data_IF_828560093761
#
_entry.id   IF_828560093761
#
_cell.length_a   1.000
_cell.length_b   1.000
_cell.length_c   1.000
_cell.angle_alpha   90.00
_cell.angle_beta   90.00
_cell.angle_gamma   90.00
#
_symmetry.space_group_name_H-M   'P 1'
#
loop_
_entity.id
_entity.type
_entity.pdbx_description
1 polymer ?
#
# COMPACT_ATOMS: atom_id res chain seq x y z
N UNK A 1 -19.23 -4.28 -58.97
CA UNK A 1 -20.29 -3.52 -59.98
C UNK A 1 -21.71 -4.23 -59.33
N UNK A 2 -22.55 -3.03 -59.47
CA UNK A 2 -24.03 -3.32 -59.59
C UNK A 2 -24.35 -3.25 -57.85
N UNK A 3 -25.04 -2.15 -57.47
CA UNK A 3 -25.67 -0.96 -57.81
C UNK A 3 -26.65 -0.54 -56.53
N UNK A 4 -26.70 0.44 -56.40
CA UNK A 4 -27.50 1.48 -55.99
C UNK A 4 -28.55 0.75 -55.22
N UNK A 5 -28.98 1.20 -53.79
CA UNK A 5 -30.43 1.32 -53.34
C UNK A 5 -30.30 1.77 -52.08
N UNK A 6 -29.20 1.73 -50.84
CA UNK A 6 -29.63 2.55 -49.32
C UNK A 6 -28.59 3.28 -48.81
N UNK A 7 -28.89 4.46 -49.57
CA UNK A 7 -28.07 5.53 -49.44
C UNK A 7 -28.77 6.60 -49.11
N UNK A 8 -30.16 6.64 -49.65
CA UNK A 8 -31.06 7.57 -49.79
C UNK A 8 -32.04 7.59 -49.20
N UNK A 9 -33.38 7.83 -47.92
CA UNK A 9 -34.31 7.91 -47.56
C UNK A 9 -34.19 7.80 -45.89
N UNK A 10 -34.13 8.96 -45.26
CA UNK A 10 -34.29 8.84 -44.00
C UNK A 10 -34.17 10.33 -43.38
N UNK A 11 -33.94 11.23 -44.34
CA UNK A 11 -33.16 12.62 -43.93
C UNK A 11 -34.70 13.27 -44.52
N UNK A 12 -35.70 12.92 -44.02
CA UNK A 12 -36.80 14.22 -43.98
C UNK A 12 -37.90 13.49 -43.12
N UNK A 13 -37.68 14.64 -42.39
CA UNK A 13 -38.44 14.92 -40.71
C UNK A 13 -37.89 15.60 -40.48
N UNK A 14 -37.90 17.08 -40.06
CA UNK A 14 -37.41 17.59 -39.14
C UNK A 14 -37.21 19.28 -39.55
N UNK A 15 -37.93 20.14 -40.25
CA UNK A 15 -37.24 21.24 -40.47
C UNK A 15 -39.09 22.16 -40.63
N UNK A 16 -39.84 22.85 -39.54
CA UNK A 16 -40.50 24.23 -40.25
C UNK A 16 -40.95 24.94 -38.67
N UNK A 17 -40.42 25.85 -38.71
CA UNK A 17 -41.57 26.69 -37.53
C UNK A 17 -41.23 27.22 -36.28
N UNK A 18 -40.90 28.04 -35.95
CA UNK A 18 -40.81 29.76 -36.43
C UNK A 18 -40.33 30.75 -35.09
N UNK A 19 -40.43 31.83 -35.42
CA UNK A 19 -39.82 33.18 -34.74
C UNK A 19 -40.79 33.56 -33.89
N UNK A 20 -40.83 34.13 -32.88
CA UNK A 20 -41.26 34.71 -32.23
C UNK A 20 -41.45 35.68 -30.89
N UNK A 21 -41.65 36.67 -30.74
CA UNK A 21 -41.70 37.55 -29.57
C UNK A 21 -42.17 37.37 -28.21
N UNK A 22 -41.38 36.85 -26.91
CA UNK A 22 -41.95 37.81 -25.69
C UNK A 22 -40.81 39.25 -25.33
N UNK A 23 -41.60 39.72 -25.08
CA UNK A 23 -40.82 41.57 -25.00
C UNK A 23 -41.99 41.66 -23.50
N UNK A 24 -41.02 42.29 -22.89
CA UNK A 24 -41.43 43.54 -21.26
C UNK A 24 -42.65 42.86 -19.87
N UNK A 25 -41.89 42.66 -18.86
CA UNK A 25 -42.60 43.42 -17.99
C UNK A 25 -41.24 43.71 -16.87
N UNK A 26 -41.48 45.28 -17.28
CA UNK A 26 -40.64 46.25 -16.47
C UNK A 26 -41.22 46.70 -15.26
N UNK A 27 -40.56 46.82 -14.05
CA UNK A 27 -40.97 47.26 -12.99
C UNK A 27 -41.25 46.02 -11.77
N UNK A 28 -40.25 46.04 -10.66
CA UNK A 28 -39.42 47.31 -9.72
C UNK A 28 -38.12 46.18 -9.10
N UNK A 29 -36.88 46.11 -9.69
CA UNK A 29 -36.13 45.78 -8.52
C UNK A 29 -35.91 46.75 -7.75
N UNK A 30 -35.79 46.37 -6.62
CA UNK A 30 -35.73 46.94 -5.34
C UNK A 30 -33.73 46.71 -5.30
N UNK A 31 -33.09 47.10 -5.58
CA UNK A 31 -31.76 47.11 -5.46
C UNK A 31 -31.48 46.86 -3.67
N UNK A 32 -31.86 46.26 -3.33
CA UNK A 32 -31.01 46.42 -2.11
C UNK A 32 -29.54 46.22 -2.07
N UNK A 33 -28.39 46.82 -2.56
CA UNK A 33 -26.95 46.43 -2.62
C UNK A 33 -26.52 45.93 -1.05
N UNK A 34 -26.51 44.66 -1.33
CA UNK A 34 -25.73 43.94 -0.15
C UNK A 34 -24.80 44.29 0.75
N UNK A 35 -24.82 44.94 1.54
CA UNK A 35 -23.68 45.94 2.47
C UNK A 35 -22.67 44.89 3.11
N UNK A 36 -22.36 43.73 2.35
CA UNK A 36 -21.65 42.82 2.62
C UNK A 36 -20.86 42.04 1.44
N UNK A 37 -19.60 42.61 1.04
CA UNK A 37 -18.76 42.07 0.11
C UNK A 37 -18.45 40.47 0.75
N UNK A 38 -18.74 39.86 0.30
CA UNK A 38 -18.77 38.34 0.31
C UNK A 38 -17.40 37.76 -0.49
N UNK A 39 -16.09 38.31 0.48
CA UNK A 39 -14.90 37.94 -0.29
C UNK A 39 -14.61 36.50 -0.52
N UNK A 40 -15.19 35.79 -1.59
CA UNK A 40 -14.91 34.46 -1.33
C UNK A 40 -15.21 33.37 -0.68
N UNK A 41 -16.39 32.85 -1.18
CA UNK A 41 -17.24 31.92 -0.61
C UNK A 41 -16.69 30.37 -1.09
N UNK A 42 -15.94 29.46 -0.55
CA UNK A 42 -14.79 28.54 -0.85
C UNK A 42 -15.92 27.69 -1.33
N UNK A 43 -16.57 27.49 -2.90
CA UNK A 43 -17.09 26.29 -3.26
C UNK A 43 -16.44 25.22 -2.87
N UNK A 44 -17.87 24.01 -2.49
CA UNK A 44 -17.99 23.15 -1.28
C UNK A 44 -16.76 22.05 -2.50
N UNK A 45 -16.12 21.76 -1.68
CA UNK A 45 -15.55 20.01 -1.22
C UNK A 45 -15.28 19.69 0.06
N UNK A 46 -15.75 19.09 0.98
CA UNK A 46 -14.81 18.21 1.93
C UNK A 46 -14.00 17.53 1.85
N UNK A 47 -12.36 18.13 1.64
CA UNK A 47 -11.69 17.56 2.09
C UNK A 47 -11.27 17.07 3.26
N UNK A 48 -11.93 16.35 3.75
CA UNK A 48 -12.03 15.93 5.28
C UNK A 48 -10.70 15.05 4.82
N UNK A 49 -9.21 15.92 5.07
CA UNK A 49 -8.35 15.19 5.79
C UNK A 49 -8.01 14.12 7.13
N UNK A 50 -8.64 13.20 6.79
CA UNK A 50 -9.22 11.82 7.63
C UNK A 50 -7.62 11.34 8.08
N UNK A 51 -6.72 11.75 8.98
CA UNK A 51 -5.86 11.29 9.20
C UNK A 51 -5.91 9.97 9.17
N UNK A 52 -5.46 9.07 9.11
CA UNK A 52 -5.41 7.46 9.53
C UNK A 52 -4.67 6.99 10.89
N UNK A 53 -5.18 7.45 11.90
CA UNK A 53 -4.72 6.87 13.14
C UNK A 53 -4.36 5.55 13.46
N UNK A 54 -3.75 4.88 14.16
CA UNK A 54 -2.60 3.84 14.26
C UNK A 54 -1.99 3.20 13.67
N UNK A 55 -1.74 3.95 12.16
CA UNK A 55 -0.56 2.97 11.25
C UNK A 55 0.47 2.40 11.43
N UNK A 56 0.34 1.37 11.76
CA UNK A 56 1.39 0.34 12.61
C UNK A 56 2.27 -0.68 11.37
N UNK A 57 1.81 -0.11 10.07
CA UNK A 57 2.21 -1.07 8.79
C UNK A 57 3.41 0.13 8.47
N UNK A 58 4.63 -0.38 8.00
CA UNK A 58 5.80 0.39 7.24
C UNK A 58 5.54 0.39 5.68
N UNK A 59 5.20 1.20 5.25
CA UNK A 59 4.96 1.57 3.40
C UNK A 59 6.18 1.34 3.05
N UNK A 60 7.62 1.17 3.33
CA UNK A 60 8.71 1.34 2.83
C UNK A 60 8.95 1.76 1.25
N UNK A 61 7.99 3.15 1.03
CA UNK A 61 7.88 3.65 -0.55
C UNK A 61 7.60 2.36 -1.80
N UNK A 62 6.63 1.09 -1.24
CA UNK A 62 6.75 0.36 -2.16
C UNK A 62 5.15 0.11 -2.24
N UNK A 63 4.64 -0.02 -3.43
CA UNK A 63 3.21 -0.47 -3.48
C UNK A 63 3.01 -2.44 -2.17
N UNK A 64 1.57 -2.26 -2.19
CA UNK A 64 1.36 -4.12 -1.12
C UNK A 64 2.58 -4.78 -1.95
N UNK A 65 2.16 -5.32 -3.34
CA UNK A 65 2.97 -6.73 -3.59
C UNK A 65 4.19 -6.79 -3.45
N UNK A 66 5.32 -5.39 -4.10
CA UNK A 66 6.41 -5.13 -4.24
C UNK A 66 7.14 -5.28 -2.86
N UNK A 67 6.17 -4.50 -1.85
CA UNK A 67 6.65 -4.95 -0.26
C UNK A 67 6.73 -5.99 0.56
N UNK A 68 5.11 -6.92 0.06
CA UNK A 68 5.10 -8.44 0.40
C UNK A 68 6.55 -9.24 0.22
N UNK A 69 7.03 -9.15 -1.03
CA UNK A 69 7.76 -9.81 -1.97
C UNK A 69 9.22 -9.45 -1.48
N UNK A 70 9.44 -7.86 -0.99
CA UNK A 70 10.71 -7.46 -0.68
C UNK A 70 10.96 -7.99 1.07
N UNK A 71 10.17 -8.56 1.86
CA UNK A 71 9.81 -8.87 2.96
C UNK A 71 10.12 -10.14 3.17
N UNK A 72 9.32 -10.87 2.44
CA UNK A 72 9.49 -12.43 2.29
C UNK A 72 10.86 -12.52 1.98
N UNK A 73 11.88 -12.20 0.99
CA UNK A 73 13.22 -12.25 0.43
C UNK A 73 13.95 -11.92 1.67
N UNK A 74 13.63 -11.09 2.19
CA UNK A 74 14.73 -10.51 3.61
C UNK A 74 14.19 -11.25 4.62
N UNK A 75 13.36 -11.90 4.71
CA UNK A 75 13.38 -13.04 6.05
C UNK A 75 13.72 -14.39 5.66
N UNK A 76 13.33 -14.46 4.29
CA UNK A 76 14.09 -15.87 4.13
C UNK A 76 15.53 -15.90 3.74
N UNK A 77 16.42 -14.54 3.32
CA UNK A 77 17.87 -14.39 3.37
C UNK A 77 18.21 -13.99 5.27
N UNK A 78 17.55 -13.87 5.94
CA UNK A 78 18.13 -13.67 7.35
C UNK A 78 18.07 -15.24 8.25
N UNK A 79 16.93 -16.42 7.91
CA UNK A 79 17.19 -17.46 8.74
C UNK A 79 18.07 -18.44 7.98
N UNK A 80 18.24 -17.76 6.62
CA UNK A 80 19.90 -18.69 5.58
C UNK A 80 20.58 -18.23 6.02
N UNK A 81 21.24 -17.28 6.74
CA UNK A 81 22.78 -16.37 6.99
C UNK A 81 22.79 -16.16 8.50
N UNK A 82 21.44 -16.12 9.26
CA UNK A 82 21.83 -15.79 10.52
C UNK A 82 21.70 -14.41 10.91
N UNK A 83 22.49 -13.94 9.89
CA UNK A 83 22.94 -12.07 10.07
C UNK A 83 23.08 -11.69 8.63
N UNK A 84 22.17 -10.26 8.67
CA UNK A 84 22.69 -9.55 7.49
C UNK A 84 22.34 -8.23 7.35
N UNK A 85 23.12 -7.16 6.77
CA UNK A 85 23.30 -6.00 6.54
C UNK A 85 22.28 -5.23 5.98
N UNK A 86 21.37 -4.09 6.45
CA UNK A 86 20.00 -3.46 5.90
C UNK A 86 19.68 -2.09 5.88
N UNK A 87 19.02 -1.39 5.94
CA UNK A 87 18.64 -0.35 6.07
C UNK A 87 17.79 -0.27 7.48
N UNK A 88 17.91 0.77 8.53
CA UNK A 88 17.11 0.23 9.95
C UNK A 88 15.58 0.21 9.63
N UNK A 89 15.02 0.75 9.04
CA UNK A 89 13.71 0.83 8.61
C UNK A 89 12.79 -0.55 8.34
N UNK A 90 14.05 -1.17 7.03
CA UNK A 90 13.75 -2.58 6.80
C UNK A 90 13.74 -3.93 7.73
N UNK A 91 15.12 -3.67 8.59
CA UNK A 91 15.54 -4.46 9.17
C UNK A 91 14.48 -4.55 10.79
N UNK A 92 13.84 -3.21 10.86
CA UNK A 92 12.36 -3.28 11.61
C UNK A 92 11.13 -3.22 11.59
N UNK A 93 10.97 -3.57 10.20
CA UNK A 93 9.69 -3.86 9.55
C UNK A 93 10.16 -5.89 8.97
N UNK A 94 11.02 -6.45 8.89
CA UNK A 94 11.99 -7.55 9.18
C UNK A 94 11.79 -8.44 10.54
N UNK A 95 11.62 -7.85 11.49
CA UNK A 95 11.67 -7.99 12.67
C UNK A 95 10.47 -8.78 12.79
N UNK A 96 9.34 -8.51 12.70
CA UNK A 96 8.13 -9.36 12.99
C UNK A 96 7.81 -10.91 12.03
N UNK A 97 8.42 -10.74 11.00
CA UNK A 97 8.11 -11.57 10.19
C UNK A 97 9.20 -12.53 10.30
N UNK A 98 10.36 -12.22 10.80
CA UNK A 98 11.38 -13.76 11.15
C UNK A 98 11.11 -14.11 12.83
N UNK A 99 10.43 -13.04 13.47
CA UNK A 99 10.18 -13.91 15.26
C UNK A 99 8.70 -14.81 14.63
N UNK A 100 7.98 -14.54 13.84
CA UNK A 100 6.78 -15.16 13.57
C UNK A 100 7.33 -16.42 12.48
N UNK A 101 8.12 -16.24 12.27
CA UNK A 101 9.12 -17.80 11.41
C UNK A 101 9.36 -18.70 12.46
N UNK A 102 10.05 -18.30 13.92
CA UNK A 102 10.96 -19.00 14.30
C UNK A 102 10.08 -19.30 15.72
N UNK A 103 8.80 -18.64 16.08
CA UNK A 103 7.56 -19.09 16.72
C UNK A 103 6.45 -19.96 16.06
N UNK A 104 6.83 -20.20 14.46
CA UNK A 104 5.78 -20.75 13.86
C UNK A 104 6.74 -22.64 13.94
N UNK A 105 8.33 -22.41 13.64
CA UNK A 105 9.21 -23.19 14.12
C UNK A 105 8.85 -23.95 15.26
N UNK A 106 9.00 -23.36 16.69
CA UNK A 106 8.70 -24.00 17.66
C UNK A 106 7.63 -24.85 18.07
N UNK A 107 6.72 -24.37 16.91
CA UNK A 107 5.61 -24.88 17.32
C UNK A 107 5.38 -26.53 16.69
N UNK A 108 6.05 -26.76 15.51
CA UNK A 108 6.52 -27.81 15.22
C UNK A 108 5.45 -28.62 14.13
N UNK A 109 3.79 -28.12 14.65
CA UNK A 109 2.49 -28.36 13.50
C UNK A 109 2.81 -28.48 12.38
N UNK A 110 1.80 -29.47 11.47
CA UNK A 110 1.79 -29.55 10.47
C UNK A 110 1.37 -28.24 9.50
N UNK A 111 0.11 -27.48 10.50
CA UNK A 111 -0.23 -26.62 10.14
C UNK A 111 0.59 -25.17 10.11
N UNK A 112 1.49 -25.33 11.33
CA UNK A 112 2.17 -24.24 10.97
C UNK A 112 4.01 -24.22 9.82
N UNK A 113 3.96 -25.57 9.44
CA UNK A 113 4.83 -26.09 8.57
C UNK A 113 4.51 -25.48 7.02
N UNK A 114 3.01 -25.55 6.73
CA UNK A 114 2.00 -25.09 5.77
C UNK A 114 2.06 -23.43 5.53
N UNK A 115 1.85 -23.01 6.93
CA UNK A 115 1.95 -21.61 6.89
C UNK A 115 3.52 -20.92 6.67
N UNK A 116 4.30 -22.03 7.18
CA UNK A 116 5.54 -21.16 6.73
C UNK A 116 6.08 -21.88 5.14
N UNK A 117 5.75 -22.56 4.81
CA UNK A 117 6.01 -22.83 3.32
C UNK A 117 5.29 -22.01 2.33
N UNK A 118 4.28 -21.24 2.48
CA UNK A 118 3.51 -19.77 2.04
C UNK A 118 4.30 -18.60 1.96
N UNK A 119 5.34 -18.53 2.91
CA UNK A 119 5.94 -17.04 3.05
C UNK A 119 7.12 -17.23 2.63
N UNK A 120 8.42 -18.63 3.11
CA UNK A 120 9.56 -18.63 2.66
C UNK A 120 9.61 -18.88 1.13
N UNK A 121 10.60 -18.81 1.12
CA UNK A 121 10.86 -19.42 -0.63
C UNK A 121 11.56 -20.61 -0.72
N UNK A 122 12.71 -21.25 0.13
CA UNK A 122 13.06 -22.13 -0.13
C UNK A 122 12.85 -23.43 1.23
N UNK A 123 12.33 -24.44 0.71
CA UNK A 123 11.85 -25.71 1.23
C UNK A 123 12.64 -26.33 2.30
N UNK A 124 13.82 -26.44 1.92
CA UNK A 124 15.09 -27.02 2.67
C UNK A 124 15.23 -26.19 3.63
N UNK A 125 15.23 -25.02 3.56
CA UNK A 125 15.34 -24.06 4.67
C UNK A 125 14.33 -24.34 5.82
N UNK A 126 13.34 -24.61 5.31
CA UNK A 126 11.93 -24.29 6.19
C UNK A 126 12.14 -25.82 7.01
N UNK A 127 12.81 -27.13 6.47
CA UNK A 127 13.02 -28.11 6.78
C UNK A 127 13.63 -27.88 8.20
N UNK A 128 14.74 -27.67 7.80
CA UNK A 128 16.11 -27.00 8.83
C UNK A 128 15.42 -26.55 9.85
N UNK A 129 14.83 -25.22 9.45
CA UNK A 129 14.41 -24.42 10.77
C UNK A 129 13.48 -24.96 11.60
N UNK A 130 12.68 -25.91 11.63
CA UNK A 130 11.94 -26.62 12.05
C UNK A 130 12.32 -27.58 13.19
N UNK A 131 13.64 -28.30 12.63
CA UNK A 131 13.98 -29.21 13.10
C UNK A 131 15.37 -28.51 14.27
N UNK A 132 15.90 -27.27 13.93
CA UNK A 132 16.62 -26.65 14.84
C UNK A 132 16.51 -25.51 15.78
N UNK A 133 14.91 -25.09 15.36
CA UNK A 133 14.49 -24.07 16.28
C UNK A 133 13.72 -24.17 17.80
N UNK A 134 13.36 -25.55 17.56
CA UNK A 134 12.61 -26.04 19.25
C UNK A 134 14.34 -26.12 19.85
N UNK A 135 15.16 -26.88 19.83
CA UNK A 135 16.15 -26.92 20.72
C UNK A 135 16.90 -25.55 20.88
N UNK A 136 17.25 -24.50 19.73
CA UNK A 136 17.65 -23.59 20.18
C UNK A 136 17.12 -22.07 21.21
N UNK A 137 15.72 -22.47 20.52
CA UNK A 137 14.28 -21.48 21.27
C UNK A 137 13.41 -21.77 22.61
N UNK A 138 13.87 -22.73 22.67
CA UNK A 138 13.22 -23.63 23.59
C UNK A 138 12.52 -22.52 24.84
N UNK A 139 13.89 -21.70 25.47
CA UNK A 139 13.82 -21.45 27.00
C UNK A 139 13.44 -19.89 26.80
N UNK A 140 13.16 -19.18 25.23
CA UNK A 140 13.14 -18.02 24.93
C UNK A 140 10.98 -17.70 24.40
N UNK A 141 10.82 -16.92 25.52
CA UNK A 141 9.25 -16.60 24.97
C UNK A 141 9.06 -15.00 24.16
N UNK A 142 9.87 -15.38 22.96
CA UNK A 142 10.01 -14.23 22.17
C UNK A 142 10.95 -13.13 22.11
N UNK A 143 11.11 -12.39 20.75
CA UNK A 143 12.31 -11.52 20.82
C UNK A 143 13.52 -12.13 20.32
N UNK A 144 13.55 -13.72 19.87
CA UNK A 144 13.98 -14.14 18.61
C UNK A 144 15.47 -13.32 17.69
N UNK A 145 15.06 -11.91 17.55
CA UNK A 145 15.76 -10.87 16.29
C UNK A 145 16.48 -9.40 17.13
N UNK A 146 17.94 -9.27 16.85
CA UNK A 146 18.32 -8.16 17.71
C UNK A 146 18.49 -7.03 16.22
N UNK A 147 18.71 -6.12 16.79
CA UNK A 147 19.19 -5.23 15.24
C UNK A 147 19.73 -4.06 15.52
N UNK A 148 21.05 -3.86 15.24
CA UNK A 148 21.74 -3.29 15.66
C UNK A 148 21.94 -2.11 14.85
N UNK A 149 22.36 -1.06 14.78
CA UNK A 149 22.78 -0.03 14.40
C UNK A 149 24.22 0.21 13.62
N UNK A 150 24.32 0.44 12.66
CA UNK A 150 25.84 0.44 11.83
C UNK A 150 25.57 2.14 11.31
N UNK A 151 26.63 2.32 11.13
CA UNK A 151 27.33 3.81 10.36
C UNK A 151 26.87 3.84 9.34
N UNK A 152 25.82 5.06 9.24
CA UNK A 152 25.00 5.56 7.47
C UNK A 152 25.60 4.66 6.39
N UNK A 153 25.21 4.41 5.71
CA UNK A 153 25.83 4.52 4.01
C UNK A 153 26.57 5.90 3.38
N UNK A 154 27.53 5.52 2.69
CA UNK A 154 28.49 6.39 2.18
C UNK A 154 27.65 6.74 1.05
N UNK A 155 27.39 7.74 0.19
CA UNK A 155 26.52 8.25 -0.56
C UNK A 155 25.11 8.76 -0.53
N UNK A 156 24.24 7.90 0.05
CA UNK A 156 23.00 8.22 0.28
C UNK A 156 22.18 8.64 1.51
N UNK A 157 23.69 8.78 2.51
CA UNK A 157 23.05 8.99 3.92
C UNK A 157 22.52 7.83 4.74
N UNK A 158 21.75 6.02 3.51
CA UNK A 158 20.93 5.69 4.17
C UNK A 158 21.52 5.27 5.88
N UNK A 159 20.47 5.32 7.50
CA UNK A 159 21.09 4.21 8.25
C UNK A 159 20.54 3.05 7.73
N UNK A 160 21.83 2.64 8.18
CA UNK A 160 22.09 1.31 8.25
C UNK A 160 21.71 0.56 9.68
N UNK A 161 21.51 -0.56 9.87
CA UNK A 161 21.10 -1.75 10.54
C UNK A 161 21.54 -3.25 10.13
N UNK A 162 22.55 -3.95 11.26
CA UNK A 162 22.68 -5.64 10.91
C UNK A 162 21.23 -6.30 12.21
N UNK A 163 20.84 -7.38 10.72
CA UNK A 163 20.01 -8.17 11.74
C UNK A 163 20.05 -9.16 12.11
N UNK A 164 20.23 -9.69 13.33
CA UNK A 164 20.68 -10.87 13.85
C UNK A 164 19.84 -12.14 14.59
N UNK A 165 19.79 -13.36 14.15
CA UNK A 165 19.18 -14.12 15.30
C UNK A 165 20.15 -14.67 16.15
N UNK A 166 19.61 -14.40 17.16
CA UNK A 166 19.99 -14.42 18.76
C UNK A 166 20.30 -16.21 18.90
#
# INVERSE_FOLDING_TARGET
MRVLALLATFVAAANAFGVGSLSSFTGTSITLEPTYVVRGAPAGRSDLSMMRHRNKLKKLNKPADQRKALLRALTTEVIRHGRIKTTLVRAKAVRKHVDHMIELGKRGDLHARRQALGWVYDKDLVHSLFEAAPERYSDRNGGYTRVLRTMPRQGDNAKMAVIELV
#
